data_IF_872496055073
#
_entry.id   IF_872496055073
#
_cell.length_a   1.000
_cell.length_b   1.000
_cell.length_c   1.000
_cell.angle_alpha   90.00
_cell.angle_beta   90.00
_cell.angle_gamma   90.00
#
_symmetry.space_group_name_H-M   'P 1'
#
loop_
_entity.id
_entity.type
_entity.pdbx_description
1 polymer ?
#
# COMPACT_ATOMS: atom_id res chain seq x y z
N UNK A 1 -16.09 17.01 3.50
CA UNK A 1 -17.14 16.53 2.81
C UNK A 1 -17.64 15.24 3.05
N UNK A 2 -16.51 14.77 3.59
CA UNK A 2 -17.32 13.22 4.32
C UNK A 2 -17.84 13.31 5.56
N UNK A 3 -18.14 14.46 6.25
CA UNK A 3 -18.49 14.17 8.17
C UNK A 3 -19.73 14.57 7.89
N UNK A 4 -20.78 14.82 6.63
CA UNK A 4 -21.87 15.30 6.49
C UNK A 4 -22.72 14.56 5.96
N UNK A 5 -22.31 13.72 6.16
CA UNK A 5 -23.52 12.05 6.07
C UNK A 5 -23.79 11.32 6.79
N UNK A 6 -25.01 11.08 7.90
CA UNK A 6 -24.94 10.59 8.79
C UNK A 6 -25.03 8.71 7.99
N UNK A 7 -24.55 7.87 9.16
CA UNK A 7 -25.12 6.16 8.47
C UNK A 7 -26.16 5.88 8.59
N UNK A 8 -27.32 6.47 9.09
CA UNK A 8 -28.25 6.33 8.62
C UNK A 8 -28.67 6.24 7.00
N UNK A 9 -28.21 7.83 6.72
CA UNK A 9 -28.34 7.92 5.29
C UNK A 9 -28.05 7.26 4.82
N UNK A 10 -26.77 6.64 5.11
CA UNK A 10 -26.11 6.02 3.85
C UNK A 10 -26.79 4.64 3.91
N UNK A 11 -27.33 4.06 4.93
CA UNK A 11 -27.90 2.86 5.01
C UNK A 11 -28.86 3.15 4.39
N UNK A 12 -29.86 4.15 4.80
CA UNK A 12 -31.27 3.82 3.36
C UNK A 12 -31.06 4.21 1.85
N UNK A 13 -30.03 4.69 1.45
CA UNK A 13 -29.62 4.31 0.32
C UNK A 13 -28.96 3.51 -0.47
N UNK A 14 -28.03 2.75 0.40
CA UNK A 14 -28.05 1.42 0.20
C UNK A 14 -28.89 1.02 -0.12
N UNK A 15 -30.50 0.47 0.95
CA UNK A 15 -31.24 0.09 1.03
C UNK A 15 -31.94 0.64 -0.26
N UNK A 16 -32.08 1.43 -0.76
CA UNK A 16 -32.96 1.84 -2.17
C UNK A 16 -32.16 1.71 -3.50
N UNK A 17 -31.05 1.51 -3.64
CA UNK A 17 -29.74 1.08 -4.48
C UNK A 17 -29.74 -0.59 -4.46
N UNK A 18 -30.40 -1.23 -3.14
CA UNK A 18 -30.33 -2.23 -3.80
C UNK A 18 -31.40 -3.14 -4.37
N UNK A 19 -32.69 -2.21 -3.88
CA UNK A 19 -34.17 -2.81 -3.79
C UNK A 19 -34.06 -2.42 -5.67
N UNK A 20 -33.41 -1.21 -6.28
CA UNK A 20 -33.63 -0.65 -7.76
C UNK A 20 -32.56 -1.61 -8.50
N UNK A 21 -31.58 -2.45 -8.07
CA UNK A 21 -30.23 -3.05 -8.33
C UNK A 21 -30.59 -3.44 -10.05
N UNK A 22 -31.62 -3.54 -10.44
CA UNK A 22 -31.72 -4.21 -11.73
C UNK A 22 -31.80 -3.21 -13.12
N UNK A 23 -32.34 -1.77 -12.21
CA UNK A 23 -32.12 -0.59 -13.24
C UNK A 23 -30.91 0.11 -13.28
N UNK A 24 -29.88 -0.02 -12.04
CA UNK A 24 -28.43 0.41 -12.24
C UNK A 24 -27.66 -0.07 -13.44
N UNK A 25 -28.18 0.05 -14.57
CA UNK A 25 -27.54 -0.56 -15.74
C UNK A 25 -26.13 0.33 -16.00
N UNK A 26 -25.14 0.06 -17.08
CA UNK A 26 -24.13 0.68 -17.61
C UNK A 26 -24.39 2.41 -17.58
N UNK A 27 -25.77 2.54 -18.14
CA UNK A 27 -26.19 4.16 -18.45
C UNK A 27 -26.04 5.03 -17.17
N UNK A 28 -25.95 4.54 -15.84
CA UNK A 28 -26.04 5.53 -14.80
C UNK A 28 -24.85 4.97 -13.84
N UNK A 29 -23.29 4.57 -14.87
CA UNK A 29 -21.91 4.60 -14.15
C UNK A 29 -21.55 5.63 -13.38
N UNK A 30 -22.04 6.82 -13.95
CA UNK A 30 -21.63 8.21 -12.94
C UNK A 30 -21.99 7.78 -11.68
N UNK A 31 -23.18 7.44 -11.75
CA UNK A 31 -23.67 7.15 -10.38
C UNK A 31 -22.80 6.22 -9.55
N UNK A 32 -22.66 5.28 -9.98
CA UNK A 32 -22.35 3.92 -9.28
C UNK A 32 -20.89 4.50 -9.31
N UNK A 33 -19.82 5.09 -9.75
CA UNK A 33 -18.30 5.60 -9.27
C UNK A 33 -18.39 6.41 -8.18
N UNK A 34 -19.70 7.13 -8.25
CA UNK A 34 -19.78 7.79 -6.94
C UNK A 34 -19.78 7.44 -5.50
N UNK A 35 -21.10 6.42 -5.59
CA UNK A 35 -21.60 5.23 -4.98
C UNK A 35 -19.87 4.46 -4.51
N UNK A 36 -19.18 4.30 -5.41
CA UNK A 36 -17.70 3.42 -5.26
C UNK A 36 -16.89 3.92 -4.53
N UNK A 37 -17.26 5.63 -4.22
CA UNK A 37 -16.07 6.23 -4.08
C UNK A 37 -16.42 6.40 -2.38
N UNK A 38 -17.54 6.16 -1.73
CA UNK A 38 -18.10 6.70 -0.39
C UNK A 38 -17.13 5.73 0.42
N UNK A 39 -16.96 6.89 1.40
CA UNK A 39 -15.50 5.90 2.64
C UNK A 39 -16.24 5.29 3.46
N UNK A 40 -16.76 3.99 2.61
CA UNK A 40 -17.37 3.02 4.00
C UNK A 40 -16.76 2.12 4.61
N UNK A 41 -15.77 2.09 4.51
CA UNK A 41 -14.34 1.22 5.44
C UNK A 41 -14.51 1.66 6.54
N UNK A 42 -14.27 3.30 7.30
CA UNK A 42 -14.24 4.20 7.97
C UNK A 42 -15.66 4.68 9.12
N UNK A 43 -16.61 3.58 8.47
CA UNK A 43 -17.99 3.75 9.52
C UNK A 43 -18.35 2.56 10.06
N UNK A 44 -19.49 3.36 10.25
CA UNK A 44 -20.48 2.14 11.26
C UNK A 44 -20.25 0.16 10.57
N UNK A 45 -20.12 -0.48 11.91
CA UNK A 45 -20.42 -2.13 10.97
C UNK A 45 -21.29 -2.33 10.36
N UNK A 46 -22.96 -1.88 10.50
CA UNK A 46 -24.37 -1.53 9.72
C UNK A 46 -23.90 -1.08 8.59
N UNK A 47 -23.23 0.24 8.26
CA UNK A 47 -22.82 0.48 7.17
C UNK A 47 -22.10 -0.01 6.03
N UNK A 48 -21.24 -0.76 6.84
CA UNK A 48 -20.25 -2.10 6.03
C UNK A 48 -20.84 -3.17 5.36
N UNK A 49 -21.77 -3.72 6.24
CA UNK A 49 -22.48 -4.70 5.92
C UNK A 49 -23.69 -4.57 4.42
N UNK A 50 -24.44 -3.11 5.28
CA UNK A 50 -25.28 -2.85 3.27
C UNK A 50 -24.61 -2.74 2.39
N UNK A 51 -23.31 -2.43 2.26
CA UNK A 51 -22.20 -1.77 1.59
C UNK A 51 -21.90 -2.85 0.93
N UNK A 52 -21.26 -4.09 1.78
CA UNK A 52 -20.68 -5.35 1.30
C UNK A 52 -21.97 -5.98 0.20
N UNK A 53 -23.48 -6.54 1.42
CA UNK A 53 -24.44 -7.21 0.19
C UNK A 53 -24.75 -5.64 -1.32
N UNK A 54 -24.26 -4.32 -0.92
CA UNK A 54 -24.85 -3.80 -2.11
C UNK A 54 -23.35 -3.73 -3.48
N UNK A 55 -22.69 -4.28 -3.23
CA UNK A 55 -21.61 -4.71 -4.07
C UNK A 55 -21.92 -6.15 -4.19
N UNK A 56 -22.63 -7.13 -3.74
CA UNK A 56 -22.44 -8.16 -4.05
C UNK A 56 -23.94 -8.27 -5.22
N UNK A 57 -25.18 -7.61 -4.88
CA UNK A 57 -26.32 -7.74 -5.37
C UNK A 57 -25.73 -7.05 -6.86
N UNK A 58 -25.25 -5.67 -7.06
CA UNK A 58 -24.70 -5.26 -7.94
C UNK A 58 -24.11 -5.74 -8.68
N UNK A 59 -22.56 -6.66 -8.81
CA UNK A 59 -22.08 -7.47 -9.34
C UNK A 59 -23.14 -8.60 -9.87
N UNK A 60 -24.00 -8.96 -9.43
CA UNK A 60 -24.38 -10.08 -9.65
C UNK A 60 -25.82 -9.91 -10.56
N UNK A 61 -26.50 -8.46 -10.34
CA UNK A 61 -27.33 -7.72 -11.70
C UNK A 61 -26.72 -7.41 -12.83
N UNK A 62 -25.92 -7.19 -12.90
CA UNK A 62 -24.89 -5.90 -13.33
C UNK A 62 -23.18 -6.21 -13.40
N UNK A 63 -22.90 -7.42 -14.07
CA UNK A 63 -21.88 -7.48 -13.85
C UNK A 63 -20.71 -6.75 -14.92
N UNK A 64 -21.07 -5.85 -15.82
CA UNK A 64 -20.73 -4.58 -16.38
C UNK A 64 -20.11 -3.54 -15.31
N UNK A 65 -20.48 -3.92 -14.00
CA UNK A 65 -19.54 -2.65 -12.44
C UNK A 65 -18.47 -3.83 -11.85
N UNK A 66 -18.60 -5.47 -12.37
CA UNK A 66 -17.56 -5.84 -11.80
C UNK A 66 -16.30 -5.35 -11.75
N UNK A 67 -15.38 -4.58 -12.62
CA UNK A 67 -14.43 -3.97 -13.13
C UNK A 67 -13.98 -2.87 -12.09
N UNK A 68 -15.00 -2.29 -12.13
CA UNK A 68 -14.91 -0.71 -11.41
C UNK A 68 -14.95 -1.72 -9.79
N UNK A 69 -15.71 -2.30 -9.39
CA UNK A 69 -15.57 -2.40 -8.13
C UNK A 69 -14.02 -3.49 -7.73
N UNK A 70 -14.08 -4.29 -8.16
CA UNK A 70 -12.65 -5.06 -8.22
C UNK A 70 -11.20 -3.67 -7.97
N UNK A 71 -11.73 -3.08 -9.17
CA UNK A 71 -10.28 -1.72 -8.86
C UNK A 71 -10.93 -0.91 -7.72
N UNK A 72 -11.72 -0.68 -7.30
CA UNK A 72 -11.96 0.02 -5.62
C UNK A 72 -11.58 -0.70 -4.34
N UNK A 73 -12.08 -1.76 -4.71
CA UNK A 73 -11.32 -2.66 -3.47
C UNK A 73 -9.93 -3.04 -3.75
N UNK A 74 -9.12 -3.32 -4.62
CA UNK A 74 -8.03 -3.23 -4.73
C UNK A 74 -7.25 -2.13 -4.45
N UNK A 75 -7.82 -0.58 -4.66
CA UNK A 75 -7.20 0.27 -4.46
C UNK A 75 -6.78 0.15 -2.78
N UNK A 76 -7.90 -0.36 -1.93
CA UNK A 76 -7.70 0.05 -0.23
C UNK A 76 -6.08 -0.95 0.03
N UNK A 77 -5.83 -2.18 -0.70
CA UNK A 77 -4.40 -2.57 -0.43
C UNK A 77 -3.01 -1.91 -1.08
N UNK A 78 -3.56 -0.66 -1.82
CA UNK A 78 -2.03 -0.23 -1.91
C UNK A 78 -1.91 1.06 -0.53
N UNK A 79 -1.20 1.29 -0.24
CA UNK A 79 -0.63 2.36 0.82
C UNK A 79 -0.67 3.74 -0.24
N UNK A 80 -0.77 4.91 0.27
CA UNK A 80 -0.59 6.23 -0.38
C UNK A 80 0.87 6.38 -0.72
N UNK A 81 1.21 6.45 -2.24
CA UNK A 81 2.20 6.27 -2.71
C UNK A 81 3.78 6.76 -1.53
N UNK A 82 4.35 6.40 -1.18
CA UNK A 82 5.60 6.81 -0.93
C UNK A 82 5.93 7.42 -1.99
N UNK A 83 6.43 8.61 -2.56
CA UNK A 83 7.18 9.44 -3.63
C UNK A 83 8.40 9.71 -2.54
N UNK A 84 9.20 8.35 -3.41
CA UNK A 84 10.47 8.89 -3.09
C UNK A 84 11.15 10.10 -4.26
N UNK A 85 11.60 10.87 -3.28
CA UNK A 85 11.99 12.31 -4.11
C UNK A 85 13.26 11.53 -4.07
N UNK A 86 14.45 11.79 -5.50
CA UNK A 86 15.36 11.41 -5.66
C UNK A 86 16.27 12.42 -5.38
N UNK A 87 16.68 12.80 -4.47
CA UNK A 87 17.60 13.60 -3.58
C UNK A 87 17.56 13.36 -1.98
N UNK A 88 17.40 12.43 -1.05
CA UNK A 88 17.52 12.07 0.13
C UNK A 88 16.13 11.32 0.71
N UNK A 89 16.42 10.18 0.96
CA UNK A 89 15.42 8.93 1.11
C UNK A 89 15.05 9.60 2.69
N UNK A 90 13.80 10.45 2.93
CA UNK A 90 13.13 10.57 4.00
C UNK A 90 11.93 9.23 3.39
N UNK A 91 12.60 7.88 4.34
CA UNK A 91 11.57 6.90 4.77
C UNK A 91 11.12 7.42 5.81
N UNK A 92 10.07 8.03 5.44
CA UNK A 92 9.02 7.67 6.95
C UNK A 92 8.62 6.66 7.12
N UNK A 93 9.44 6.37 7.91
CA UNK A 93 8.48 5.17 9.11
C UNK A 93 7.96 5.56 9.96
N UNK A 94 6.36 6.00 9.01
CA UNK A 94 5.34 6.82 10.19
C UNK A 94 5.04 5.09 10.52
N UNK A 95 5.44 4.40 11.80
CA UNK A 95 4.73 3.65 12.80
C UNK A 95 3.96 4.10 13.57
N UNK A 96 2.61 4.76 12.34
CA UNK A 96 1.41 5.58 12.92
C UNK A 96 0.62 3.81 12.57
N UNK A 97 0.55 2.97 13.76
CA UNK A 97 -0.43 2.33 13.02
C UNK A 97 -1.62 2.68 13.44
N UNK A 98 -2.35 2.66 11.98
CA UNK A 98 -3.38 3.07 11.48
C UNK A 98 -4.61 1.68 12.15
N UNK A 99 -5.10 1.79 13.51
CA UNK A 99 -5.29 0.61 14.15
C UNK A 99 -6.55 0.23 13.42
N UNK A 100 -7.13 0.87 12.24
CA UNK A 100 -8.04 0.47 11.11
C UNK A 100 -7.83 -0.26 10.38
N UNK A 101 -6.59 -0.23 10.18
CA UNK A 101 -5.71 -1.10 9.05
C UNK A 101 -5.42 -2.57 8.42
N UNK A 102 -5.73 -3.44 9.89
CA UNK A 102 -6.05 -4.58 9.64
C UNK A 102 -7.37 -5.09 9.69
N UNK A 103 -8.27 -3.97 10.39
CA UNK A 103 -10.15 -4.04 10.09
C UNK A 103 -10.11 -4.04 8.85
N UNK A 104 -9.51 -3.41 7.92
CA UNK A 104 -10.11 -2.63 6.80
C UNK A 104 -9.51 -3.64 5.71
N UNK A 105 -8.25 -4.40 5.59
CA UNK A 105 -7.72 -5.50 5.33
C UNK A 105 -8.80 -6.63 4.94
N UNK A 106 -9.17 -6.75 6.40
CA UNK A 106 -10.47 -8.20 6.34
C UNK A 106 -11.01 -7.62 5.84
N UNK A 107 -11.53 -6.63 5.94
CA UNK A 107 -13.50 -6.16 5.50
C UNK A 107 -13.12 -6.59 3.72
N UNK A 108 -12.05 -5.88 3.09
CA UNK A 108 -11.93 -6.00 1.52
C UNK A 108 -11.49 -7.06 1.25
N UNK A 109 -10.98 -8.15 2.18
CA UNK A 109 -11.06 -9.47 1.62
C UNK A 109 -12.55 -10.09 1.68
N UNK A 110 -12.89 -9.87 2.66
CA UNK A 110 -14.39 -10.33 2.41
C UNK A 110 -15.42 -9.72 1.32
N UNK A 111 -15.07 -8.46 0.91
CA UNK A 111 -15.60 -7.89 -0.06
C UNK A 111 -15.51 -9.22 -1.26
N UNK A 112 -14.08 -9.54 -1.70
CA UNK A 112 -13.31 -9.93 -2.67
C UNK A 112 -14.51 -11.46 -2.43
N UNK A 113 -14.40 -12.26 -1.10
CA UNK A 113 -14.63 -13.14 -1.52
C UNK A 113 -16.83 -13.18 -1.15
N UNK A 114 -17.30 -12.13 -0.92
CA UNK A 114 -18.64 -12.03 -1.58
C UNK A 114 -18.86 -12.05 -3.09
N UNK A 115 -17.80 -11.20 -4.01
CA UNK A 115 -17.87 -10.79 -5.10
C UNK A 115 -17.28 -12.06 -6.22
N UNK A 116 -16.49 -12.62 -5.30
CA UNK A 116 -16.30 -14.32 -5.85
C UNK A 116 -17.16 -15.35 -6.26
N UNK A 117 -17.93 -15.37 -4.77
CA UNK A 117 -18.85 -16.09 -4.31
C UNK A 117 -20.26 -15.53 -5.75
N UNK A 118 -20.49 -14.61 -6.04
CA UNK A 118 -21.56 -14.61 -7.30
C UNK A 118 -21.14 -14.53 -8.62
N UNK A 119 -19.66 -14.11 -8.80
CA UNK A 119 -18.89 -14.06 -10.04
C UNK A 119 -18.14 -15.08 -10.02
N UNK A 120 -17.95 -16.10 -10.41
CA UNK A 120 -16.53 -17.33 -10.27
C UNK A 120 -15.77 -16.95 -11.08
N UNK A 121 -15.75 -16.11 -12.39
CA UNK A 121 -14.52 -15.62 -12.87
C UNK A 121 -13.91 -14.55 -12.51
N UNK A 122 -13.95 -14.26 -11.58
CA UNK A 122 -13.59 -12.60 -10.55
C UNK A 122 -11.68 -12.72 -11.03
N UNK A 123 -11.15 -13.93 -10.20
CA UNK A 123 -9.73 -14.20 -10.40
C UNK A 123 -9.33 -13.34 -11.68
N UNK A 124 -9.57 -14.38 -12.98
CA UNK A 124 -9.55 -13.49 -14.30
C UNK A 124 -9.31 -11.95 -14.66
N UNK A 125 -10.24 -10.92 -14.32
CA UNK A 125 -10.31 -9.98 -14.03
C UNK A 125 -9.84 -9.14 -12.65
N UNK A 126 -9.64 -9.91 -11.83
CA UNK A 126 -8.75 -9.25 -10.63
C UNK A 126 -7.19 -9.00 -11.02
N UNK A 127 -6.59 -10.01 -11.74
CA UNK A 127 -4.85 -9.90 -11.77
C UNK A 127 -4.70 -8.97 -12.60
N UNK A 128 -5.43 -8.72 -13.89
CA UNK A 128 -4.25 -7.30 -14.60
C UNK A 128 -4.71 -6.07 -14.10
N UNK A 129 -6.11 -5.99 -13.06
CA UNK A 129 -5.92 -4.92 -12.03
C UNK A 129 -5.09 -4.80 -10.77
N UNK A 130 -4.52 -6.33 -10.45
CA UNK A 130 -3.09 -5.92 -9.45
C UNK A 130 -1.83 -5.57 -10.18
N UNK A 131 -1.90 -6.66 -11.58
CA UNK A 131 -0.59 -5.94 -11.91
C UNK A 131 -0.20 -4.25 -12.33
N UNK A 132 -1.59 -3.51 -12.71
CA UNK A 132 -1.51 -2.62 -13.06
C UNK A 132 -1.42 -1.46 -11.37
N UNK A 133 -1.81 -2.13 -10.20
CA UNK A 133 -2.04 -1.48 -8.93
C UNK A 133 -0.90 -1.85 -8.31
N UNK A 134 -0.30 -2.76 -8.45
CA UNK A 134 0.76 -3.40 -7.54
C UNK A 134 2.32 -3.32 -8.61
N UNK A 135 2.39 -2.28 -8.53
CA UNK A 135 3.98 -1.65 -9.60
C UNK A 135 5.02 -3.05 -8.66
N UNK A 136 5.26 -4.35 -9.25
CA UNK A 136 6.43 -5.26 -9.03
C UNK A 136 7.54 -4.54 -8.00
N UNK A 137 7.75 -5.11 -6.64
CA UNK A 137 8.72 -4.92 -5.90
C UNK A 137 10.05 -5.14 -6.81
N UNK A 138 10.49 -4.23 -7.54
CA UNK A 138 11.47 -4.50 -8.36
C UNK A 138 12.41 -2.63 -8.26
N UNK A 139 12.04 -2.10 -7.97
CA UNK A 139 12.64 -1.23 -7.34
C UNK A 139 13.41 -1.56 -5.22
N UNK A 140 14.00 -2.59 -5.56
CA UNK A 140 15.21 -2.59 -4.69
C UNK A 140 16.49 -3.32 -4.51
N UNK A 141 15.96 -3.78 -5.59
CA UNK A 141 17.76 -5.09 -5.65
C UNK A 141 18.70 -4.46 -6.22
N UNK A 142 18.45 -3.09 -6.79
CA UNK A 142 20.00 -2.23 -7.59
C UNK A 142 20.40 -1.03 -6.10
N UNK A 143 19.72 -1.09 -5.09
CA UNK A 143 20.44 -0.65 -4.14
C UNK A 143 21.08 -1.93 -2.83
N UNK A 144 20.71 -2.76 -2.99
CA UNK A 144 21.46 -3.62 -2.33
C UNK A 144 23.27 -3.49 -2.23
N UNK A 145 23.27 -3.99 -3.87
CA UNK A 145 24.21 -3.98 -4.40
C UNK A 145 25.27 -2.85 -4.34
N UNK A 146 24.60 -1.88 -4.25
CA UNK A 146 25.83 -0.89 -4.18
C UNK A 146 26.38 -0.36 -2.88
N UNK A 147 25.20 -0.59 -1.68
CA UNK A 147 25.90 -0.30 -0.84
C UNK A 147 26.94 -1.21 -0.23
N UNK A 148 26.84 -2.87 -0.28
CA UNK A 148 28.17 -3.38 0.24
C UNK A 148 28.99 -3.13 -0.97
N UNK A 149 29.21 -1.97 -1.55
CA UNK A 149 30.46 -2.24 -2.48
C UNK A 149 31.05 -1.04 -2.16
N UNK A 150 30.32 0.07 -1.51
CA UNK A 150 31.36 1.18 -0.74
C UNK A 150 31.63 0.70 0.72
N UNK A 151 31.23 -0.03 1.45
CA UNK A 151 31.85 -0.08 2.77
C UNK A 151 32.93 -1.17 2.37
N UNK A 152 32.88 -2.14 1.73
CA UNK A 152 34.29 -2.86 1.35
C UNK A 152 35.42 -2.21 0.89
N UNK A 153 35.12 -0.85 -0.02
CA UNK A 153 36.41 -0.38 -0.41
C UNK A 153 36.74 0.78 1.05
N UNK A 154 35.97 1.32 1.80
CA UNK A 154 36.11 2.46 2.95
C UNK A 154 36.61 1.30 3.99
N UNK A 155 36.31 0.05 4.28
CA UNK A 155 37.46 -0.62 5.13
C UNK A 155 39.11 -0.60 4.83
N UNK A 156 38.97 -1.44 3.48
CA UNK A 156 40.07 -1.01 2.82
C UNK A 156 41.42 -0.31 3.11
N UNK A 157 40.49 1.17 3.07
CA UNK A 157 41.17 2.19 2.75
C UNK A 157 42.08 2.45 4.56
N UNK A 158 40.64 2.19 5.49
CA UNK A 158 41.06 2.47 6.94
C UNK A 158 42.37 1.57 7.34
N UNK A 159 42.30 0.40 6.87
CA UNK A 159 43.22 -0.46 7.01
C UNK A 159 44.88 -0.27 6.67
N UNK A 160 44.50 0.58 5.84
CA UNK A 160 45.91 0.78 4.65
C UNK A 160 46.92 2.04 5.58
N UNK A 161 45.96 3.00 6.21
CA UNK A 161 46.14 4.02 7.27
C UNK A 161 46.62 3.77 8.68
N UNK A 162 46.30 2.81 9.37
CA UNK A 162 46.68 2.27 10.66
C UNK A 162 48.23 1.59 10.49
N UNK A 163 49.04 1.53 9.22
CA UNK A 163 50.37 0.67 9.17
C UNK A 163 51.39 1.80 8.90
N UNK A 164 51.46 2.75 9.49
CA UNK A 164 52.61 3.85 9.40
C UNK A 164 52.80 5.43 10.24
N UNK A 165 52.63 4.85 11.55
CA UNK A 165 54.03 6.11 12.00
C UNK A 165 53.68 5.16 13.55
N UNK A 166 54.83 4.79 13.92
CA UNK A 166 56.00 5.22 15.19
C UNK A 166 57.18 3.53 15.75
N UNK A 167 57.77 3.70 15.03
CA UNK A 167 59.33 3.14 16.02
C UNK A 167 60.33 3.56 15.37
N UNK A 168 60.78 4.88 15.62
CA UNK A 168 62.21 5.47 15.43
C UNK A 168 62.66 6.39 16.62
N UNK A 169 61.58 7.08 17.23
CA UNK A 169 62.03 8.53 17.88
C UNK A 169 62.70 7.53 19.70
N UNK A 170 63.03 6.69 19.81
CA UNK A 170 63.14 6.09 20.61
C UNK A 170 64.73 5.43 20.82
N UNK A 171 66.09 5.47 19.88
CA UNK A 171 67.04 5.09 19.70
C UNK A 171 68.00 6.36 19.74
N UNK A 172 67.99 7.52 19.65
CA UNK A 172 68.89 8.58 19.17
C UNK A 172 69.24 9.54 20.34
N UNK A 173 68.73 8.63 21.79
CA UNK A 173 69.30 9.36 23.03
C UNK A 173 70.34 8.69 24.31
N UNK A 174 71.06 7.65 23.44
CA UNK A 174 71.37 6.86 23.91
C UNK A 174 73.20 6.31 23.44
N UNK A 175 73.74 8.02 23.28
CA UNK A 175 75.16 8.16 22.54
C UNK A 175 75.66 9.50 22.57
N UNK A 176 75.49 9.86 23.92
CA UNK A 176 76.54 11.45 23.99
C UNK A 176 76.31 11.83 25.74
N UNK A 177 76.77 10.66 26.52
CA UNK A 177 77.52 11.13 27.77
C UNK A 177 78.46 9.82 27.76
N UNK A 178 79.50 10.08 27.43
CA UNK A 178 80.64 9.20 27.56
C UNK A 178 81.90 9.95 27.42
N UNK A 179 82.49 11.13 27.87
CA UNK A 179 83.67 11.46 27.44
C UNK A 179 84.36 12.90 27.88
#
# INVERSE_FOLDING_TARGET
MSDLLEDDQIINWLLEFRSSVMYLTKDFEQLINIILRLPWLKRSQTVVEEYLAFLGNLVSAQTVFLRPCLSMIASHFVPPRVIIKEGGIDVSDSDDEDDDLPSNFDTCHRALQIITRYVPSTPWFLMPILVDKFPFVRKSERTLVSVSRQDIEDAEEAAAQTCGTDTTEGLFNMLQIGK
#
